data_IF_838249334490
#
_entry.id   IF_838249334490
#
_cell.length_a   1.000
_cell.length_b   1.000
_cell.length_c   1.000
_cell.angle_alpha   90.00
_cell.angle_beta   90.00
_cell.angle_gamma   90.00
#
_symmetry.space_group_name_H-M   'P 1'
#
loop_
_entity.id
_entity.type
_entity.pdbx_description
1 polymer ?
#
# COMPACT_ATOMS: atom_id res chain seq x y z
N UNK A 1 -1.44 7.87 -26.83
CA UNK A 1 -1.19 7.97 -25.59
C UNK A 1 -0.26 7.13 -24.48
N UNK A 2 0.57 7.99 -23.49
CA UNK A 2 1.92 7.52 -23.15
C UNK A 2 0.95 6.22 -22.11
N UNK A 3 2.34 5.69 -22.59
CA UNK A 3 1.69 4.43 -21.21
C UNK A 3 0.13 3.65 -20.91
N UNK A 4 0.10 3.04 -22.27
CA UNK A 4 -1.49 2.74 -22.30
C UNK A 4 -1.31 1.74 -21.66
N UNK A 5 -0.69 0.45 -21.29
CA UNK A 5 -0.89 -0.64 -20.90
C UNK A 5 -1.06 -0.59 -19.15
N UNK A 6 0.00 0.54 -18.35
CA UNK A 6 -0.24 0.52 -17.09
C UNK A 6 -1.20 1.68 -16.92
N UNK A 7 -1.71 2.47 -17.76
CA UNK A 7 -3.62 2.91 -17.47
C UNK A 7 -4.06 2.11 -17.36
N UNK A 8 -4.44 0.88 -17.90
CA UNK A 8 -5.54 -0.14 -18.00
C UNK A 8 -4.98 -1.02 -16.70
N UNK A 9 -3.73 -1.12 -16.92
CA UNK A 9 -3.54 -1.97 -15.27
C UNK A 9 -3.97 -0.76 -13.98
N UNK A 10 -3.45 0.39 -13.94
CA UNK A 10 -4.10 1.40 -12.81
C UNK A 10 -5.65 0.95 -12.50
N UNK A 11 -6.73 0.99 -14.29
CA UNK A 11 -7.78 1.03 -13.73
C UNK A 11 -8.50 -0.30 -13.70
N UNK A 12 -7.75 -1.47 -13.64
CA UNK A 12 -8.24 -2.40 -13.03
C UNK A 12 -7.75 -3.02 -11.99
N UNK A 13 -6.50 -2.94 -11.18
CA UNK A 13 -6.23 -2.07 -10.18
C UNK A 13 -7.48 -1.62 -8.96
N UNK A 14 -7.30 -0.42 -9.26
CA UNK A 14 -8.15 0.41 -8.73
C UNK A 14 -9.83 -0.03 -8.60
N UNK A 15 -10.34 -0.66 -9.61
CA UNK A 15 -11.72 -1.10 -9.82
C UNK A 15 -11.88 -2.19 -8.69
N UNK A 16 -10.60 -3.53 -8.48
CA UNK A 16 -10.43 -4.47 -7.73
C UNK A 16 -10.79 -3.81 -6.19
N UNK A 17 -10.10 -2.88 -5.62
CA UNK A 17 -9.89 -1.95 -4.48
C UNK A 17 -10.71 -1.71 -3.82
N UNK A 18 -11.71 -0.67 -4.86
CA UNK A 18 -13.12 -0.24 -4.56
C UNK A 18 -13.93 -0.86 -3.73
N UNK A 19 -14.46 -2.31 -4.17
CA UNK A 19 -15.22 -3.27 -3.32
C UNK A 19 -15.35 -3.31 -1.67
N UNK A 20 -14.28 -2.74 -1.47
CA UNK A 20 -13.77 -3.06 0.12
C UNK A 20 -13.44 -1.58 0.73
N UNK A 21 -13.28 -0.80 0.32
CA UNK A 21 -12.74 0.52 0.32
C UNK A 21 -14.35 1.59 0.78
N UNK A 22 -13.85 2.54 1.54
CA UNK A 22 -14.63 3.60 2.06
C UNK A 22 -15.51 4.15 0.58
N UNK A 23 -16.77 4.84 0.49
CA UNK A 23 -17.40 5.38 -0.30
C UNK A 23 -17.07 6.89 -0.60
N UNK A 24 -16.32 7.01 -1.82
CA UNK A 24 -15.97 8.38 -2.58
C UNK A 24 -14.82 8.46 -2.97
N UNK A 25 -13.77 8.88 -3.18
CA UNK A 25 -12.19 8.96 -3.51
C UNK A 25 -11.03 8.31 -2.03
N UNK A 26 -11.65 6.69 -2.20
CA UNK A 26 -10.99 6.52 -1.32
C UNK A 26 -9.72 5.25 -1.54
N UNK A 27 -9.59 5.04 -2.85
CA UNK A 27 -8.51 4.08 -3.42
C UNK A 27 -7.86 5.04 -4.39
N UNK A 28 -6.16 5.31 -3.93
CA UNK A 28 -5.10 5.76 -4.95
C UNK A 28 -4.31 4.65 -5.34
N UNK A 29 -4.16 4.67 -6.89
CA UNK A 29 -3.12 3.57 -7.68
C UNK A 29 -2.27 4.13 -8.41
N UNK A 30 -0.65 4.00 -8.07
CA UNK A 30 0.06 4.51 -8.99
C UNK A 30 1.09 2.86 -9.44
N UNK A 31 1.51 3.25 -10.53
CA UNK A 31 2.33 2.64 -11.35
C UNK A 31 3.58 3.20 -12.02
N UNK A 32 5.14 3.22 -11.67
CA UNK A 32 6.02 3.87 -12.36
C UNK A 32 6.87 2.97 -13.31
N UNK A 33 6.64 3.64 -14.48
CA UNK A 33 8.21 3.29 -15.59
C UNK A 33 9.04 3.96 -15.99
N UNK A 34 10.14 3.75 -15.76
CA UNK A 34 11.47 4.76 -15.53
C UNK A 34 11.18 5.80 -14.84
N UNK A 35 11.14 7.04 -15.47
CA UNK A 35 10.93 8.92 -14.97
C UNK A 35 9.51 8.99 -15.16
N UNK A 36 8.41 8.05 -15.15
CA UNK A 36 7.23 8.11 -15.45
C UNK A 36 6.25 7.67 -14.58
N UNK A 37 4.84 8.54 -13.99
CA UNK A 37 4.00 7.25 -12.85
C UNK A 37 2.82 7.58 -13.80
N UNK A 38 2.14 6.58 -13.89
CA UNK A 38 0.62 6.68 -14.16
C UNK A 38 -0.24 6.95 -12.67
N UNK A 39 -1.21 7.65 -12.04
CA UNK A 39 -1.65 7.29 -11.10
C UNK A 39 -3.11 7.74 -11.61
N UNK A 40 -4.34 7.26 -10.19
CA UNK A 40 -5.62 7.26 -10.20
C UNK A 40 -5.97 8.86 -10.96
N UNK A 41 -7.04 9.31 -11.50
CA UNK A 41 -7.41 11.19 -11.10
C UNK A 41 -7.95 10.89 -10.07
N UNK A 42 -8.40 12.80 -9.64
CA UNK A 42 -9.61 12.96 -8.94
C UNK A 42 -10.55 12.86 -9.60
N UNK A 43 -12.09 12.85 -8.62
CA UNK A 43 -13.14 12.89 -9.45
C UNK A 43 -13.91 11.72 -9.99
N UNK A 44 -13.09 10.69 -10.21
CA UNK A 44 -13.47 9.93 -11.35
C UNK A 44 -13.85 8.33 -10.22
N UNK A 45 -14.87 7.97 -10.28
CA UNK A 45 -15.12 6.53 -9.40
C UNK A 45 -14.44 5.49 -10.34
N UNK A 46 -13.73 4.39 -9.26
CA UNK A 46 -13.02 3.58 -10.03
C UNK A 46 -14.12 2.50 -10.67
N UNK A 47 -15.10 2.09 -10.60
CA UNK A 47 -15.89 0.91 -11.78
C UNK A 47 -16.10 2.39 -12.72
N UNK A 48 -16.23 3.50 -12.85
CA UNK A 48 -16.40 4.39 -14.33
C UNK A 48 -14.86 4.82 -15.28
N UNK A 49 -13.82 4.70 -14.07
CA UNK A 49 -12.35 4.83 -14.61
C UNK A 49 -11.83 4.30 -16.02
N UNK A 50 -11.63 5.20 -16.89
CA UNK A 50 -11.19 4.70 -18.14
C UNK A 50 -9.59 4.91 -18.02
N UNK A 51 -8.85 3.85 -19.32
CA UNK A 51 -7.44 4.52 -19.23
C UNK A 51 -7.18 6.11 -19.64
N UNK A 52 -7.78 6.59 -20.04
CA UNK A 52 -7.63 7.85 -20.98
C UNK A 52 -7.87 9.05 -19.28
N UNK A 53 -8.14 9.08 -18.60
CA UNK A 53 -8.73 9.51 -17.64
C UNK A 53 -7.31 9.50 -16.90
N UNK A 54 -6.49 8.03 -16.43
CA UNK A 54 -5.45 8.17 -15.86
C UNK A 54 -4.70 8.80 -16.51
N UNK A 55 -4.17 10.17 -15.29
CA UNK A 55 -2.40 11.43 -15.60
C UNK A 55 -1.65 10.03 -15.38
N UNK A 56 -0.43 10.69 -16.67
CA UNK A 56 1.10 10.88 -16.97
C UNK A 56 1.43 11.49 -16.01
N UNK A 57 2.42 11.40 -15.01
CA UNK A 57 2.98 12.63 -14.20
C UNK A 57 4.89 12.03 -14.58
N UNK A 58 5.78 12.71 -14.96
CA UNK A 58 6.78 12.89 -13.84
C UNK A 58 7.16 12.56 -12.62
N UNK A 59 7.64 11.79 -11.92
CA UNK A 59 8.11 11.81 -10.82
C UNK A 59 8.81 12.52 -9.84
N UNK A 60 9.06 14.08 -10.86
CA UNK A 60 9.27 15.63 -10.29
C UNK A 60 7.98 15.84 -10.31
N UNK A 61 6.79 15.58 -10.39
CA UNK A 61 5.21 16.36 -9.49
C UNK A 61 4.38 17.22 -11.23
N UNK A 62 5.00 16.81 -12.14
CA UNK A 62 4.77 17.63 -13.66
C UNK A 62 3.77 17.03 -14.06
N UNK A 63 2.38 16.76 -14.23
CA UNK A 63 1.48 16.43 -15.42
C UNK A 63 2.16 16.50 -16.84
N UNK A 64 2.07 15.22 -17.25
CA UNK A 64 2.87 15.54 -19.06
C UNK A 64 1.59 14.89 -20.10
N UNK A 65 0.55 13.95 -19.08
CA UNK A 65 -0.85 14.10 -20.01
C UNK A 65 -1.45 13.02 -19.00
N UNK A 66 -2.98 13.67 -19.38
CA UNK A 66 -3.98 13.57 -18.64
C UNK A 66 -5.19 14.50 -18.82
N UNK A 67 -6.38 14.18 -18.33
CA UNK A 67 -7.86 14.27 -18.95
C UNK A 67 -8.45 15.40 -17.33
N UNK A 68 -7.95 14.62 -16.26
CA UNK A 68 -8.47 15.07 -14.92
C UNK A 68 -7.08 15.38 -14.47
N UNK A 69 -7.22 15.81 -12.91
CA UNK A 69 -6.46 16.32 -11.84
C UNK A 69 -5.67 15.15 -11.56
N UNK A 70 -4.49 14.70 -10.89
CA UNK A 70 -4.21 13.61 -9.84
C UNK A 70 -4.97 13.37 -8.73
N UNK A 71 -5.10 12.50 -8.47
CA UNK A 71 -5.73 11.60 -6.90
C UNK A 71 -5.33 12.50 -6.04
N UNK A 72 -5.44 13.02 -4.95
CA UNK A 72 -5.49 13.81 -3.63
C UNK A 72 -3.74 13.09 -2.87
N UNK A 73 -3.75 11.88 -3.20
CA UNK A 73 -2.90 11.07 -2.71
C UNK A 73 -1.63 10.79 -3.37
N UNK A 74 -1.69 11.85 -4.93
CA UNK A 74 -0.56 11.76 -5.67
C UNK A 74 1.09 12.01 -5.07
N UNK A 75 0.78 13.28 -4.40
CA UNK A 75 2.31 13.89 -3.99
C UNK A 75 2.67 12.71 -2.84
N UNK A 76 2.06 11.93 -1.92
CA UNK A 76 2.58 10.68 -1.51
C UNK A 76 2.85 9.86 -1.94
N UNK A 77 2.44 9.17 -3.27
CA UNK A 77 2.74 8.23 -3.94
C UNK A 77 4.08 8.83 -4.65
N UNK A 78 4.18 9.92 -4.97
CA UNK A 78 5.33 10.07 -6.01
C UNK A 78 6.60 10.28 -4.97
N UNK A 79 6.29 10.71 -3.59
CA UNK A 79 7.34 10.61 -2.22
C UNK A 79 7.53 9.13 -2.20
N UNK A 80 6.97 8.31 -2.09
CA UNK A 80 7.61 6.49 -2.17
C UNK A 80 7.76 6.10 -2.97
N UNK A 81 7.76 6.72 -4.46
CA UNK A 81 8.26 6.40 -5.84
C UNK A 81 10.08 6.81 -5.55
N UNK A 82 9.83 7.86 -5.21
CA UNK A 82 11.35 8.50 -4.90
C UNK A 82 11.88 7.99 -4.19
N UNK A 83 11.58 7.66 -2.68
CA UNK A 83 12.48 7.07 -1.54
C UNK A 83 12.84 5.79 -2.08
N UNK A 84 11.56 4.54 -3.05
CA UNK A 84 12.03 3.88 -3.31
C UNK A 84 13.87 3.46 -4.01
N UNK A 85 13.63 4.63 -5.21
CA UNK A 85 14.84 4.92 -5.97
C UNK A 85 16.06 5.14 -5.44
N UNK A 86 15.81 6.09 -4.37
CA UNK A 86 17.01 6.67 -3.62
C UNK A 86 17.49 5.48 -2.77
N UNK A 87 16.50 4.82 -1.83
CA UNK A 87 17.14 2.95 -1.49
C UNK A 87 17.43 2.12 -2.30
N UNK A 88 17.43 1.90 -3.58
CA UNK A 88 17.57 1.29 -4.32
C UNK A 88 16.38 -0.32 -4.28
N UNK A 89 15.23 0.27 -3.83
CA UNK A 89 14.50 -0.86 -3.64
C UNK A 89 13.84 -0.84 -4.93
N UNK A 90 13.26 -2.37 -5.41
CA UNK A 90 12.68 -2.11 -6.73
C UNK A 90 11.28 -2.42 -6.30
N UNK A 91 10.49 -1.18 -5.93
CA UNK A 91 9.33 -0.68 -6.23
C UNK A 91 8.85 0.39 -7.49
N UNK A 92 7.92 -0.93 -7.73
CA UNK A 92 7.45 0.30 -9.33
C UNK A 92 5.74 0.39 -9.20
N UNK A 93 4.72 -0.14 -8.03
CA UNK A 93 3.79 0.27 -7.51
C UNK A 93 3.73 0.84 -6.54
N UNK A 94 2.99 1.55 -5.92
CA UNK A 94 2.19 1.63 -4.97
C UNK A 94 0.49 2.03 -4.55
N UNK A 95 -0.17 1.32 -3.77
CA UNK A 95 -1.31 1.51 -3.64
C UNK A 95 -2.03 1.63 -2.38
N UNK A 96 -2.57 2.78 -2.09
CA UNK A 96 -3.31 2.85 -0.83
C UNK A 96 -5.02 2.95 -1.07
N UNK A 97 -5.65 2.51 0.17
CA UNK A 97 -6.97 2.57 0.32
C UNK A 97 -7.60 2.59 1.78
N UNK A 98 -8.74 3.41 1.92
CA UNK A 98 -9.24 3.35 3.22
C UNK A 98 -10.61 2.23 3.51
N UNK A 99 -10.24 0.98 4.11
CA UNK A 99 -11.13 -0.04 4.56
C UNK A 99 -11.39 0.73 6.02
N UNK A 100 -12.85 0.05 6.41
CA UNK A 100 -12.77 0.08 7.60
C UNK A 100 -12.10 -0.20 8.80
N UNK A 101 -11.40 -1.80 8.63
CA UNK A 101 -10.45 -2.00 9.40
C UNK A 101 -8.77 -0.83 9.24
N UNK A 102 -8.52 -1.19 8.36
CA UNK A 102 -7.24 -0.08 8.21
C UNK A 102 -7.24 1.15 9.15
N UNK A 103 -8.67 1.93 8.87
CA UNK A 103 -8.83 3.29 9.38
C UNK A 103 -9.23 3.09 10.82
N UNK A 104 -9.59 1.85 11.51
CA UNK A 104 -9.97 1.87 12.87
C UNK A 104 -8.61 1.08 13.75
N UNK A 105 -8.19 0.58 12.80
CA UNK A 105 -6.53 0.29 13.64
C UNK A 105 -5.80 1.51 14.20
N UNK A 106 -5.56 2.46 12.48
CA UNK A 106 -4.59 3.33 12.61
C UNK A 106 -5.51 4.26 13.51
N UNK A 107 -6.50 4.39 14.14
CA UNK A 107 -6.84 5.33 14.27
C UNK A 107 -6.72 5.18 16.43
N UNK A 108 -6.16 4.02 16.45
CA UNK A 108 -6.09 3.34 17.54
C UNK A 108 -4.21 3.28 18.14
N UNK A 109 -4.10 2.59 17.32
CA UNK A 109 -2.32 2.06 17.61
C UNK A 109 -1.55 3.28 17.18
N UNK A 110 -0.25 3.20 17.57
CA UNK A 110 0.94 3.36 17.04
C UNK A 110 1.37 2.37 16.21
N UNK A 111 1.66 1.04 16.19
CA UNK A 111 1.66 0.14 15.95
C UNK A 111 1.30 -1.19 15.29
N UNK A 112 0.65 -1.83 14.00
CA UNK A 112 -0.26 -3.22 14.10
C UNK A 112 0.86 -4.15 14.53
N UNK A 113 0.87 -5.10 15.80
CA UNK A 113 1.57 -6.37 16.07
C UNK A 113 1.30 -7.27 15.78
N UNK A 114 2.72 -8.03 14.65
CA UNK A 114 2.80 -9.14 14.62
C UNK A 114 2.19 -10.31 15.26
N UNK A 115 0.70 -10.98 14.70
CA UNK A 115 -0.36 -11.61 15.15
C UNK A 115 -0.41 -12.27 14.70
N UNK A 116 0.14 -12.16 12.98
CA UNK A 116 -0.10 -13.37 12.20
C UNK A 116 1.38 -14.13 11.40
N UNK A 117 2.00 -14.99 11.45
CA UNK A 117 3.31 -15.31 10.33
C UNK A 117 3.69 -14.18 8.89
N UNK A 118 2.77 -14.27 8.31
CA UNK A 118 2.41 -13.41 7.08
C UNK A 118 2.56 -12.39 7.17
N UNK A 119 2.78 -11.42 8.71
CA UNK A 119 3.04 -10.33 8.88
C UNK A 119 4.44 -10.54 8.40
N UNK A 120 5.53 -11.35 8.38
CA UNK A 120 6.92 -11.49 7.58
C UNK A 120 6.92 -10.72 6.35
N UNK A 121 5.68 -10.99 5.59
CA UNK A 121 6.00 -10.54 3.86
C UNK A 121 5.85 -8.67 4.29
N UNK A 122 5.31 -8.31 4.81
CA UNK A 122 5.07 -7.03 5.16
C UNK A 122 6.08 -6.24 5.59
N UNK A 123 7.17 -7.18 6.21
CA UNK A 123 8.23 -6.27 6.99
C UNK A 123 8.23 -6.62 8.57
N UNK A 124 6.80 -7.54 9.19
CA UNK A 124 7.24 -7.59 10.62
C UNK A 124 5.90 -6.56 11.32
N UNK A 125 5.98 -5.99 12.14
CA UNK A 125 4.89 -5.09 12.64
C UNK A 125 4.90 -3.84 11.71
N UNK A 126 3.37 -3.44 11.66
CA UNK A 126 3.44 -2.52 10.60
C UNK A 126 2.94 -0.79 11.25
N UNK A 127 3.91 0.05 11.11
CA UNK A 127 3.90 1.39 11.62
C UNK A 127 3.03 2.14 11.43
N UNK A 128 2.90 2.52 12.10
CA UNK A 128 1.45 3.98 12.22
C UNK A 128 1.96 5.01 11.92
N UNK A 129 2.04 6.00 11.06
CA UNK A 129 2.15 7.58 11.30
C UNK A 129 1.72 7.90 12.20
N UNK A 130 2.69 9.21 12.58
CA UNK A 130 2.05 10.40 13.31
C UNK A 130 0.39 10.26 12.24
N UNK A 131 -0.89 11.28 12.94
CA UNK A 131 -1.78 12.01 12.32
C UNK A 131 -1.43 13.64 11.77
N UNK A 132 -1.54 13.00 10.03
CA UNK A 132 -1.31 14.55 9.49
C UNK A 132 -2.38 14.93 8.55
N UNK A 133 -2.73 16.13 8.15
CA UNK A 133 -3.44 16.47 7.60
C UNK A 133 -3.47 15.91 5.91
N UNK A 134 -3.92 15.33 5.40
CA UNK A 134 -4.40 14.55 3.92
C UNK A 134 -3.87 15.65 3.11
N UNK A 135 -2.97 15.08 1.92
CA UNK A 135 -2.76 16.65 0.59
C UNK A 135 -1.71 17.61 1.39
N UNK A 136 -1.13 17.05 2.06
CA UNK A 136 0.45 17.91 2.79
C UNK A 136 1.34 16.92 2.38
N UNK A 137 2.83 17.82 2.26
CA UNK A 137 3.58 17.00 2.20
C UNK A 137 4.25 16.37 3.28
N UNK A 138 3.86 16.91 4.50
CA UNK A 138 4.12 16.04 5.79
C UNK A 138 3.78 14.70 5.83
N UNK A 139 2.78 14.40 5.40
CA UNK A 139 1.85 13.14 5.62
C UNK A 139 3.16 12.18 4.31
N UNK A 140 3.36 12.58 3.42
CA UNK A 140 4.30 11.77 2.34
C UNK A 140 5.64 11.78 3.28
N UNK A 141 6.54 12.77 3.72
CA UNK A 141 7.55 12.32 4.41
C UNK A 141 7.35 10.95 5.81
N UNK A 142 6.23 10.86 6.31
CA UNK A 142 6.18 10.20 7.25
C UNK A 142 5.52 8.84 6.78
N UNK A 143 4.84 8.81 5.43
CA UNK A 143 4.99 7.46 5.05
C UNK A 143 5.83 7.19 4.41
N UNK A 144 6.79 7.99 3.95
CA UNK A 144 8.40 6.73 3.84
C UNK A 144 9.00 6.77 4.79
N UNK A 145 9.19 7.27 5.50
CA UNK A 145 9.54 7.11 7.38
C UNK A 145 9.11 5.32 7.77
N UNK A 146 7.85 5.77 7.85
CA UNK A 146 7.17 4.00 7.80
C UNK A 146 6.93 3.03 6.88
N UNK A 147 7.44 3.40 5.78
CA UNK A 147 7.88 2.22 4.86
C UNK A 147 9.13 1.88 4.88
N UNK A 148 10.11 2.21 5.49
CA UNK A 148 12.12 2.10 5.41
C UNK A 148 11.55 0.75 5.95
N UNK A 149 12.19 -0.09 4.71
CA UNK A 149 12.36 -1.85 5.19
C UNK A 149 11.02 -2.19 5.48
N UNK A 150 9.94 -1.93 4.94
CA UNK A 150 8.32 -2.35 4.64
C UNK A 150 7.81 -1.93 3.55
N UNK A 151 7.26 -3.11 3.36
CA UNK A 151 5.75 -3.22 1.98
C UNK A 151 4.61 -3.05 2.54
N UNK A 152 4.13 -1.95 3.91
CA UNK A 152 2.70 -1.52 4.28
C UNK A 152 3.25 -1.14 5.38
N UNK A 153 2.51 0.06 5.52
CA UNK A 153 2.25 1.08 6.14
C UNK A 153 0.73 1.63 6.52
N UNK A 154 0.53 1.87 8.03
CA UNK A 154 -0.89 2.24 8.30
C UNK A 154 -0.87 3.54 8.09
N UNK A 155 -1.60 4.76 7.54
CA UNK A 155 -1.60 6.36 7.86
C UNK A 155 -2.49 6.91 9.14
N UNK A 156 -2.41 7.35 10.35
CA UNK A 156 -3.13 7.24 11.53
C UNK A 156 -4.44 8.30 11.23
N UNK A 157 -5.49 7.84 11.18
CA UNK A 157 -6.82 7.80 10.53
C UNK A 157 -7.32 7.80 9.21
N UNK A 158 -6.34 7.25 8.57
CA UNK A 158 -6.69 7.50 7.29
C UNK A 158 -6.79 6.10 6.24
N UNK A 159 -6.12 5.43 6.57
CA UNK A 159 -5.86 4.06 5.96
C UNK A 159 -4.29 3.14 5.76
N UNK A 160 -4.60 2.56 4.92
CA UNK A 160 -3.53 1.49 4.61
C UNK A 160 -2.75 1.72 3.40
N UNK A 161 -1.29 2.24 3.14
CA UNK A 161 -0.75 2.17 2.22
C UNK A 161 0.38 0.94 1.90
N UNK A 162 0.71 0.51 0.34
CA UNK A 162 1.14 -0.72 0.40
C UNK A 162 2.21 -0.83 -1.11
N UNK A 163 3.20 -1.32 -1.05
CA UNK A 163 4.23 -1.00 -1.93
C UNK A 163 4.31 -2.76 -2.76
N UNK A 164 4.76 -2.49 -3.71
CA UNK A 164 5.06 -3.83 -4.55
C UNK A 164 6.07 -3.74 -6.27
N UNK A 165 6.61 -5.06 -6.64
CA UNK A 165 7.34 -4.34 -7.84
C UNK A 165 6.27 -4.58 -9.16
N UNK A 166 5.36 -4.48 -8.67
CA UNK A 166 4.18 -4.38 -9.81
C UNK A 166 3.12 -4.50 -8.65
N UNK A 167 1.98 -4.14 -9.81
CA UNK A 167 0.46 -3.41 -9.56
C UNK A 167 -0.01 -4.66 -8.71
N UNK A 168 0.44 -5.95 -9.04
CA UNK A 168 -0.34 -7.11 -8.72
C UNK A 168 0.17 -7.41 -7.21
N UNK A 169 1.42 -7.27 -7.18
CA UNK A 169 2.03 -7.44 -5.74
C UNK A 169 1.89 -6.48 -4.12
N UNK A 170 1.75 -4.87 -4.86
CA UNK A 170 1.37 -3.97 -3.90
C UNK A 170 -0.19 -4.35 -3.87
N UNK A 171 -1.08 -4.99 -4.71
CA UNK A 171 -2.72 -5.23 -4.46
C UNK A 171 -2.52 -6.19 -3.05
N UNK A 172 -1.70 -7.42 -3.47
CA UNK A 172 -1.79 -8.66 -2.87
C UNK A 172 -1.66 -7.62 -1.38
N UNK A 173 -0.11 -7.13 -1.05
CA UNK A 173 0.35 -6.40 0.26
C UNK A 173 -0.48 -5.74 0.58
N UNK A 174 -1.54 -4.65 0.07
CA UNK A 174 -2.95 -3.98 0.72
C UNK A 174 -3.84 -5.21 1.14
N UNK A 175 -4.12 -6.16 0.10
CA UNK A 175 -5.00 -7.14 0.74
C UNK A 175 -4.32 -8.06 2.17
N UNK A 176 -3.15 -7.90 2.40
CA UNK A 176 -2.73 -8.94 3.50
C UNK A 176 -2.90 -7.90 4.81
N UNK A 177 -1.97 -6.50 4.40
CA UNK A 177 -2.58 -5.01 5.40
C UNK A 177 -3.84 -5.44 5.97
N UNK A 178 -4.84 -5.33 5.01
CA UNK A 178 -6.00 -5.04 5.48
C UNK A 178 -7.09 -6.96 6.52
N UNK A 179 -6.79 -7.44 6.02
CA UNK A 179 -6.43 -8.98 6.76
C UNK A 179 -6.29 -8.93 8.23
N UNK A 180 -4.81 -8.57 7.99
CA UNK A 180 -4.30 -8.26 9.51
C UNK A 180 -4.85 -7.61 10.24
N UNK A 181 -5.27 -6.42 9.88
CA UNK A 181 -6.23 -5.48 10.67
C UNK A 181 -6.96 -6.14 10.98
N UNK A 182 -7.97 -6.73 9.97
CA UNK A 182 -9.10 -7.30 10.28
C UNK A 182 -8.73 -8.50 11.42
N UNK A 183 -7.80 -9.46 11.56
CA UNK A 183 -7.34 -10.74 12.30
C UNK A 183 -7.17 -10.31 13.66
N UNK A 184 -6.48 -9.14 14.12
CA UNK A 184 -5.53 -8.15 14.89
C UNK A 184 -7.36 -7.70 15.66
N UNK A 185 -7.90 -7.07 15.09
CA UNK A 185 -9.31 -6.64 15.97
C UNK A 185 -10.61 -7.61 16.48
N UNK A 186 -10.25 -8.56 15.92
CA UNK A 186 -11.20 -9.98 15.78
C UNK A 186 -10.63 -10.86 17.08
N UNK A 187 -8.95 -10.64 16.93
CA UNK A 187 -8.22 -11.18 18.19
C UNK A 187 -8.51 -10.45 19.37
N UNK A 188 -8.66 -9.29 19.42
CA UNK A 188 -8.60 -8.65 20.53
C UNK A 188 -10.17 -8.75 21.32
N UNK A 189 -11.14 -8.75 20.45
CA UNK A 189 -12.13 -9.55 20.61
C UNK A 189 -12.97 -10.63 21.93
N UNK A 190 -11.59 -11.77 21.82
CA UNK A 190 -11.66 -12.93 22.38
C UNK A 190 -10.31 -12.45 23.83
N UNK A 191 -9.76 -12.06 23.38
CA UNK A 191 -8.53 -11.36 24.82
C UNK A 191 -7.50 -10.81 24.51
N UNK A 192 -6.31 -10.36 25.05
CA UNK A 192 -5.10 -10.38 24.56
C UNK A 192 -3.88 -11.34 23.63
N UNK A 193 -4.14 -11.02 22.24
CA UNK A 193 -3.48 -11.65 21.28
C UNK A 193 -2.00 -12.17 21.51
N UNK A 194 -1.61 -12.87 21.19
CA UNK A 194 0.18 -13.28 21.46
C UNK A 194 0.28 -12.83 19.84
N UNK A 195 1.75 -12.23 20.22
CA UNK A 195 2.42 -11.34 19.00
C UNK A 195 3.89 -12.25 18.83
N UNK A 196 3.75 -12.33 17.62
CA UNK A 196 5.21 -13.10 17.82
C UNK A 196 6.64 -12.44 17.61
N UNK A 197 7.17 -12.68 18.28
CA UNK A 197 8.93 -12.17 18.16
C UNK A 197 9.31 -12.11 16.55
N UNK A 198 10.77 -11.02 16.65
CA UNK A 198 11.36 -10.75 15.20
C UNK A 198 11.80 -12.16 15.47
N UNK A 199 12.52 -13.44 16.13
CA UNK A 199 12.80 -14.07 15.75
C UNK A 199 12.17 -15.26 15.35
N UNK A 200 11.11 -15.17 15.76
CA UNK A 200 9.63 -16.12 15.33
C UNK A 200 9.32 -15.62 13.71
N UNK A 201 9.42 -14.70 13.02
CA UNK A 201 9.38 -13.64 12.11
C UNK A 201 10.55 -13.45 10.90
N UNK A 202 11.92 -13.90 11.55
CA UNK A 202 12.55 -14.08 10.34
C UNK A 202 12.81 -15.81 10.50
N UNK A 203 12.61 -16.33 11.20
CA UNK A 203 12.44 -18.09 10.80
C UNK A 203 11.37 -18.07 9.70
N UNK A 204 10.18 -17.27 10.05
CA UNK A 204 9.49 -17.86 8.22
C UNK A 204 10.31 -16.96 7.17
N UNK A 205 10.71 -15.17 7.22
CA UNK A 205 11.56 -15.39 6.20
C UNK A 205 12.46 -16.35 5.41
N UNK A 206 12.85 -16.83 6.77
CA UNK A 206 14.36 -17.87 5.90
C UNK A 206 13.47 -18.85 5.33
N UNK A 207 12.20 -19.26 5.64
CA UNK A 207 11.89 -20.47 5.22
C UNK A 207 11.14 -20.04 3.84
N UNK A 208 10.81 -19.29 3.33
CA UNK A 208 10.21 -18.59 2.29
C UNK A 208 10.94 -18.44 1.58
N UNK A 209 12.35 -17.67 1.84
CA UNK A 209 13.43 -17.61 0.80
C UNK A 209 14.04 -19.15 0.31
N UNK A 210 13.94 -20.03 1.11
CA UNK A 210 14.89 -21.71 0.97
C UNK A 210 13.90 -22.92 0.06
N UNK A 211 12.04 -22.19 -0.07
CA UNK A 211 10.88 -23.00 -0.53
C UNK A 211 10.79 -24.24 0.77
N UNK A 212 9.61 -24.79 0.70
CA UNK A 212 9.48 -25.73 1.57
C UNK A 212 10.19 -27.04 0.92
N UNK A 213 11.28 -26.87 1.85
CA UNK A 213 12.29 -28.40 1.55
C UNK A 213 11.36 -28.93 2.72
N UNK A 214 10.39 -28.93 2.80
CA UNK A 214 9.71 -30.41 4.01
C UNK A 214 10.43 -31.75 4.62
N UNK A 215 10.48 -32.14 5.42
CA UNK A 215 10.51 -33.01 5.60
C UNK A 215 10.43 -33.98 5.45
N UNK A 216 10.65 -35.67 4.64
CA UNK A 216 9.99 -36.23 4.17
C UNK A 216 8.78 -36.72 5.64
N UNK A 217 7.77 -36.24 5.70
CA UNK A 217 7.01 -36.83 6.95
C UNK A 217 6.04 -38.14 6.43
N UNK A 218 6.52 -38.32 6.06
CA UNK A 218 5.87 -40.29 5.47
C UNK A 218 6.88 -41.46 5.42
#
# INVERSE_FOLDING_TARGET
>A
MLLEQERRDVCLTARSLASGAAPGESVTVSVRSGDLVVVTPHGVAPDQLQPADCPVMSVDDRVLEGRHDPAAETTLHLAVHRGAVEHGRDVTAVVNAFTADTVAVSAVLAELPPVHHRAAALGGAIAVTPYTTYGTGEISDQAVKALKGRDAALLANHGGVALGVGLEHALENLRLLDWLCTTYLRARQLGEPRVLSEDELAQVRQRDTYGWAGPDIF
#
